data_IF_751539580087
#
_entry.id   IF_751539580087
#
_cell.length_a   1.000
_cell.length_b   1.000
_cell.length_c   1.000
_cell.angle_alpha   90.00
_cell.angle_beta   90.00
_cell.angle_gamma   90.00
#
_symmetry.space_group_name_H-M   'P 1'
#
loop_
_entity.id
_entity.type
_entity.pdbx_description
1 polymer ?
#
# COMPACT_ATOMS: atom_id res chain seq x y z
N UNK A 1 -24.46 13.65 17.79
CA UNK A 1 -23.64 13.88 16.47
C UNK A 1 -22.28 13.83 16.85
N UNK A 2 -21.89 12.81 17.01
CA UNK A 2 -20.73 12.75 16.96
C UNK A 2 -19.69 13.25 16.21
N UNK A 3 -18.03 13.45 16.32
CA UNK A 3 -17.05 14.04 15.56
C UNK A 3 -16.80 13.03 14.64
N UNK A 4 -15.80 12.75 13.64
CA UNK A 4 -15.62 11.61 13.12
C UNK A 4 -14.13 10.84 13.71
N UNK A 5 -13.70 11.51 14.59
CA UNK A 5 -12.36 11.19 15.18
C UNK A 5 -13.63 9.56 16.14
N UNK A 6 -14.19 10.58 17.21
CA UNK A 6 -14.83 9.88 18.06
C UNK A 6 -15.93 8.17 17.12
N UNK A 7 -16.27 8.33 16.03
CA UNK A 7 -16.93 7.74 15.28
C UNK A 7 -15.96 6.65 14.85
N UNK A 8 -14.60 7.21 14.59
CA UNK A 8 -13.07 6.26 13.99
C UNK A 8 -13.22 4.66 15.48
N UNK A 9 -13.39 5.83 16.27
CA UNK A 9 -12.72 5.11 17.10
C UNK A 9 -13.71 4.01 17.34
N UNK A 10 -15.17 4.14 17.78
CA UNK A 10 -16.09 2.87 17.25
C UNK A 10 -15.65 2.21 17.00
N UNK A 11 -15.48 2.34 15.49
CA UNK A 11 -15.52 0.79 14.38
C UNK A 11 -13.74 0.44 14.65
N UNK A 12 -13.03 0.99 15.23
CA UNK A 12 -11.67 0.87 15.37
C UNK A 12 -11.34 -0.61 16.39
N UNK A 13 -12.49 -0.09 17.28
CA UNK A 13 -12.54 -1.24 18.50
C UNK A 13 -13.67 -2.56 18.38
N UNK A 14 -13.85 -2.90 17.22
CA UNK A 14 -15.00 -3.28 16.34
C UNK A 14 -13.66 -4.01 15.52
N UNK A 15 -12.72 -3.91 15.22
CA UNK A 15 -11.75 -4.04 14.14
C UNK A 15 -11.79 -5.77 14.46
N UNK A 16 -11.72 -6.77 13.98
CA UNK A 16 -10.81 -8.00 13.70
C UNK A 16 -10.25 -8.64 12.94
N UNK A 17 -9.33 -9.23 12.27
CA UNK A 17 -9.03 -10.37 10.77
C UNK A 17 -9.97 -10.68 10.28
N UNK A 18 -10.15 -10.97 9.30
CA UNK A 18 -10.78 -11.83 9.09
C UNK A 18 -10.51 -13.16 8.48
N UNK A 19 -9.41 -13.20 8.59
CA UNK A 19 -8.80 -14.58 8.77
C UNK A 19 -7.24 -14.78 8.10
N UNK A 20 -6.71 -15.72 7.83
CA UNK A 20 -5.35 -15.45 7.05
C UNK A 20 -5.53 -17.09 5.83
N UNK A 21 -4.88 -16.43 4.65
CA UNK A 21 -5.11 -17.63 3.67
C UNK A 21 -3.32 -17.71 2.86
N UNK A 22 -3.38 -18.74 2.24
CA UNK A 22 -1.76 -18.80 1.76
C UNK A 22 -2.26 -18.48 0.52
N UNK A 23 -1.42 -17.67 -0.09
CA UNK A 23 -1.16 -17.40 -1.82
C UNK A 23 0.25 -17.70 -2.18
N UNK A 24 0.19 -17.75 -3.62
CA UNK A 24 1.29 -17.78 -4.66
C UNK A 24 1.70 -16.66 -4.42
N UNK A 25 3.21 -16.40 -4.62
CA UNK A 25 3.84 -15.10 -4.75
C UNK A 25 3.46 -14.06 -5.63
N UNK A 26 2.54 -15.03 -6.87
CA UNK A 26 2.57 -14.11 -8.25
C UNK A 26 1.40 -13.33 -7.65
N UNK A 27 0.72 -13.94 -7.06
CA UNK A 27 -0.82 -13.70 -6.17
C UNK A 27 -0.51 -12.13 -4.66
N UNK A 28 0.54 -12.26 -4.72
CA UNK A 28 0.64 -12.04 -2.84
C UNK A 28 0.75 -9.93 -3.54
N UNK A 29 0.91 -9.66 -4.59
CA UNK A 29 1.00 -7.67 -4.75
C UNK A 29 -0.29 -7.46 -4.14
N UNK A 30 0.43 -6.30 -3.17
CA UNK A 30 -0.99 -5.33 -2.97
C UNK A 30 -2.03 -6.07 -1.60
N UNK A 31 -1.41 -7.34 -1.43
CA UNK A 31 -2.09 -8.03 0.30
C UNK A 31 -0.88 -7.97 1.14
N UNK A 32 -1.83 -8.08 2.30
CA UNK A 32 -1.07 -7.28 3.55
C UNK A 32 -0.59 -8.90 4.08
N UNK A 33 0.54 -9.21 4.42
CA UNK A 33 1.65 -9.82 4.63
C UNK A 33 1.25 -10.43 6.70
N UNK A 34 0.83 -11.49 6.51
CA UNK A 34 0.26 -12.03 8.02
C UNK A 34 1.37 -13.01 8.61
N UNK A 35 2.58 -13.14 7.96
CA UNK A 35 3.95 -13.65 8.61
C UNK A 35 4.96 -13.23 8.92
N UNK A 36 6.13 -12.89 9.80
CA UNK A 36 7.24 -12.52 9.16
C UNK A 36 8.60 -13.66 8.67
N UNK A 37 9.03 -12.65 8.19
CA UNK A 37 10.01 -13.34 7.02
C UNK A 37 11.05 -12.95 7.50
N UNK A 38 12.10 -14.43 7.46
CA UNK A 38 13.70 -14.26 8.04
C UNK A 38 14.67 -14.24 6.76
N UNK A 39 15.99 -13.86 6.72
CA UNK A 39 16.78 -15.03 5.46
C UNK A 39 17.14 -16.24 6.17
N UNK A 40 16.78 -16.93 4.62
CA UNK A 40 17.48 -18.26 4.50
C UNK A 40 18.65 -18.37 4.59
N UNK A 41 19.53 -17.34 4.51
CA UNK A 41 21.14 -17.91 4.60
C UNK A 41 21.67 -16.42 4.45
N UNK A 42 23.03 -15.99 4.70
CA UNK A 42 23.67 -15.18 4.43
C UNK A 42 23.62 -14.28 3.23
N UNK A 43 23.22 -13.37 2.96
CA UNK A 43 23.43 -11.91 1.77
C UNK A 43 24.68 -11.32 1.75
N UNK A 44 25.41 -11.30 0.83
CA UNK A 44 25.74 -12.12 -0.36
C UNK A 44 26.09 -13.71 0.27
N UNK A 45 25.55 -15.30 -0.01
CA UNK A 45 25.78 -16.49 0.89
C UNK A 45 27.39 -16.64 0.50
N UNK A 46 28.51 -16.06 -0.49
CA UNK A 46 29.74 -16.05 -0.38
C UNK A 46 30.13 -14.78 -0.47
N UNK A 47 31.30 -14.44 0.01
CA UNK A 47 32.59 -13.41 -0.86
C UNK A 47 32.31 -12.88 -2.35
N UNK A 48 31.75 -12.02 -2.43
CA UNK A 48 31.37 -11.98 -4.05
C UNK A 48 32.08 -10.60 -4.67
N UNK A 49 32.77 -10.44 -6.02
CA UNK A 49 33.55 -9.61 -6.89
C UNK A 49 32.23 -8.73 -6.90
N UNK A 50 32.69 -7.16 -6.27
CA UNK A 50 31.49 -6.10 -6.63
C UNK A 50 32.01 -5.42 -8.64
N UNK A 51 33.54 -5.88 -8.93
CA UNK A 51 33.81 -5.32 -10.09
C UNK A 51 34.94 -6.45 -10.81
N UNK A 52 35.06 -6.21 -11.96
CA UNK A 52 35.25 -7.33 -12.90
C UNK A 52 37.15 -6.73 -13.27
N UNK A 53 38.17 -7.63 -12.47
CA UNK A 53 39.48 -7.57 -11.93
C UNK A 53 39.89 -9.17 -11.58
N UNK A 54 41.32 -9.26 -10.97
CA UNK A 54 41.54 -9.96 -10.52
C UNK A 54 41.76 -10.19 -8.95
N UNK A 55 41.20 -11.34 -8.64
CA UNK A 55 41.22 -11.60 -7.25
C UNK A 55 42.67 -12.30 -7.08
N UNK A 56 43.55 -11.16 -6.06
CA UNK A 56 45.17 -12.03 -5.28
C UNK A 56 44.92 -11.97 -4.25
N UNK A 57 45.58 -13.52 -3.34
CA UNK A 57 45.81 -12.93 -1.69
C UNK A 57 46.57 -11.36 -1.76
N UNK A 58 45.83 -10.76 -0.71
CA UNK A 58 46.63 -9.77 -0.18
C UNK A 58 47.72 -9.87 0.53
N UNK A 59 48.02 -10.55 1.27
CA UNK A 59 50.07 -10.96 1.27
C UNK A 59 51.09 -10.86 0.67
N UNK A 60 50.30 -11.46 -0.81
CA UNK A 60 51.19 -11.14 -1.80
C UNK A 60 51.54 -9.90 -2.04
N UNK A 61 50.52 -9.25 -2.15
CA UNK A 61 50.73 -7.64 -2.53
C UNK A 61 51.70 -7.01 -1.59
N UNK A 62 51.46 -7.32 0.01
CA UNK A 62 52.49 -7.11 0.54
C UNK A 62 53.93 -7.59 0.97
N UNK A 63 54.14 -8.98 0.17
CA UNK A 63 55.38 -9.06 -0.17
C UNK A 63 55.84 -8.34 -1.49
N UNK A 64 55.57 -7.34 -1.93
CA UNK A 64 55.53 -6.79 -2.96
C UNK A 64 55.88 -7.89 -4.71
N UNK A 65 55.23 -8.70 -4.66
CA UNK A 65 54.72 -9.21 -5.67
C UNK A 65 54.03 -8.63 -6.73
N UNK A 66 54.57 -7.96 -8.35
CA UNK A 66 53.94 -7.29 -8.90
C UNK A 66 53.79 -8.09 -10.43
N UNK A 67 53.72 -9.36 -10.54
CA UNK A 67 53.72 -10.11 -11.18
C UNK A 67 52.92 -11.48 -11.24
N UNK A 68 51.91 -11.57 -12.12
CA UNK A 68 50.83 -12.61 -11.53
C UNK A 68 50.52 -13.73 -12.44
N UNK A 69 50.21 -14.89 -12.08
CA UNK A 69 50.08 -15.48 -13.17
C UNK A 69 48.86 -15.82 -13.08
N UNK A 70 47.71 -15.63 -14.10
CA UNK A 70 46.50 -15.87 -14.60
C UNK A 70 46.07 -17.41 -15.06
N UNK A 71 45.33 -18.09 -13.51
CA UNK A 71 45.27 -19.29 -13.67
C UNK A 71 44.34 -19.81 -14.27
N UNK A 72 42.69 -18.94 -14.14
CA UNK A 72 41.62 -19.15 -14.99
C UNK A 72 40.85 -18.15 -14.62
N UNK A 73 39.74 -17.87 -15.19
CA UNK A 73 38.19 -16.95 -15.34
C UNK A 73 37.71 -17.45 -14.76
N UNK A 74 36.97 -16.87 -13.61
CA UNK A 74 35.70 -17.65 -12.40
C UNK A 74 34.38 -16.35 -13.06
N UNK A 75 33.95 -16.73 -13.59
CA UNK A 75 32.41 -16.23 -13.87
C UNK A 75 31.38 -16.49 -13.00
N UNK A 76 30.05 -15.11 -12.73
CA UNK A 76 28.89 -15.57 -11.85
C UNK A 76 28.21 -17.09 -12.12
N UNK A 77 28.31 -17.62 -10.80
CA UNK A 77 27.49 -19.05 -11.28
C UNK A 77 28.45 -20.12 -11.55
N UNK A 78 29.89 -19.81 -11.23
CA UNK A 78 30.66 -21.24 -11.45
C UNK A 78 31.84 -20.94 -10.59
N UNK A 79 32.16 -22.48 -10.09
CA UNK A 79 32.95 -22.96 -9.53
C UNK A 79 34.46 -22.60 -9.49
N UNK A 80 35.24 -22.14 -8.96
CA UNK A 80 36.69 -22.17 -9.18
C UNK A 80 37.56 -23.55 -9.28
N UNK A 81 38.20 -23.73 -10.07
CA UNK A 81 38.45 -24.94 -10.62
C UNK A 81 39.96 -25.66 -9.30
N UNK A 82 40.82 -24.44 -9.71
CA UNK A 82 42.21 -24.86 -9.22
C UNK A 82 42.20 -23.23 -8.25
N UNK A 83 42.96 -23.82 -6.83
CA UNK A 83 43.39 -23.12 -6.11
C UNK A 83 44.76 -22.60 -6.29
N UNK A 84 44.47 -20.88 -5.97
CA UNK A 84 45.54 -20.07 -6.07
C UNK A 84 46.74 -19.75 -5.75
N UNK A 85 48.01 -20.30 -5.86
CA UNK A 85 49.39 -20.11 -5.42
C UNK A 85 49.68 -18.43 -5.13
N UNK A 86 51.00 -18.42 -3.97
CA UNK A 86 51.48 -17.05 -4.20
C UNK A 86 51.95 -16.80 -5.41
N UNK A 87 51.78 -15.77 -5.84
CA UNK A 87 52.40 -14.92 -7.41
C UNK A 87 51.03 -15.64 -8.29
N UNK A 88 50.02 -16.45 -7.88
CA UNK A 88 49.02 -16.19 -8.99
C UNK A 88 47.77 -15.78 -8.70
N UNK A 89 46.93 -15.70 -9.43
CA UNK A 89 45.42 -14.94 -9.47
C UNK A 89 44.33 -15.63 -10.31
N UNK A 90 43.20 -15.56 -9.70
CA UNK A 90 42.08 -15.51 -10.73
C UNK A 90 41.46 -13.94 -11.30
N UNK A 91 41.21 -14.33 -12.65
CA UNK A 91 40.71 -13.19 -13.64
C UNK A 91 39.31 -13.47 -13.16
N UNK A 92 38.31 -12.69 -12.47
CA UNK A 92 37.18 -12.90 -11.79
C UNK A 92 36.34 -11.95 -12.25
N UNK A 93 35.18 -12.11 -12.82
CA UNK A 93 33.79 -11.32 -12.89
C UNK A 93 33.23 -10.56 -12.06
N UNK A 94 32.62 -9.96 -12.17
CA UNK A 94 31.47 -8.90 -11.09
C UNK A 94 30.32 -10.34 -10.99
N UNK A 95 29.95 -10.64 -9.37
CA UNK A 95 29.08 -11.62 -9.34
C UNK A 95 29.75 -12.57 -9.12
N UNK A 96 31.09 -13.12 -8.86
CA UNK A 96 31.50 -14.68 -8.84
C UNK A 96 31.85 -14.11 -7.38
N UNK A 97 31.84 -15.53 -7.43
CA UNK A 97 32.46 -16.27 -6.03
C UNK A 97 33.67 -16.04 -5.82
N UNK A 98 34.04 -15.29 -4.74
CA UNK A 98 35.88 -14.96 -4.74
C UNK A 98 35.90 -16.42 -3.40
N UNK A 99 36.95 -16.71 -4.11
CA UNK A 99 37.55 -18.17 -2.99
C UNK A 99 38.12 -17.71 -1.46
N UNK A 100 38.43 -18.35 -0.80
CA UNK A 100 38.42 -18.04 0.57
C UNK A 100 40.05 -17.92 0.45
N UNK A 101 40.88 -17.91 -0.14
CA UNK A 101 42.42 -18.06 -0.05
C UNK A 101 42.40 -16.62 -0.86
N UNK A 102 41.96 -16.17 -1.38
CA UNK A 102 42.21 -15.10 -2.23
C UNK A 102 40.90 -13.92 -1.82
N UNK A 103 41.52 -12.38 -1.08
CA UNK A 103 40.59 -11.35 -0.25
C UNK A 103 41.25 -9.98 -0.47
N UNK A 104 41.04 -9.75 -2.06
CA UNK A 104 41.23 -8.79 -2.72
C UNK A 104 41.10 -8.48 -4.47
N UNK A 105 40.26 -7.74 -4.87
CA UNK A 105 40.05 -7.64 -6.13
C UNK A 105 40.45 -6.40 -6.60
N UNK A 106 41.30 -6.57 -7.49
CA UNK A 106 41.57 -5.44 -8.30
C UNK A 106 41.20 -5.09 -9.62
N UNK A 107 40.80 -4.42 -10.03
CA UNK A 107 39.65 -3.95 -11.27
C UNK A 107 40.74 -3.72 -12.75
N UNK A 108 39.98 -4.83 -13.81
CA UNK A 108 40.94 -4.59 -14.75
C UNK A 108 41.87 -3.38 -15.22
N UNK A 109 40.90 -1.90 -15.74
CA UNK A 109 41.26 -1.33 -15.81
C UNK A 109 41.99 -0.25 -14.96
N UNK A 110 42.89 -1.15 -14.01
CA UNK A 110 44.33 -0.91 -13.08
C UNK A 110 44.92 -2.14 -13.24
N UNK A 111 44.91 -2.46 -14.11
CA UNK A 111 45.91 -3.80 -14.60
C UNK A 111 46.39 -4.15 -16.06
N UNK A 112 47.41 -4.73 -16.34
CA UNK A 112 48.02 -4.67 -17.47
C UNK A 112 48.27 -6.26 -17.99
N UNK A 113 47.36 -6.75 -18.42
CA UNK A 113 47.53 -8.43 -18.41
C UNK A 113 48.38 -8.95 -19.82
N UNK A 114 49.56 -9.20 -19.70
CA UNK A 114 50.02 -10.17 -21.04
C UNK A 114 50.58 -11.68 -20.93
N UNK A 115 50.62 -12.54 -22.29
CA UNK A 115 50.70 -13.64 -21.90
C UNK A 115 50.39 -14.55 -21.06
N UNK A 116 49.31 -14.18 -20.14
CA UNK A 116 48.87 -15.27 -19.39
C UNK A 116 49.17 -14.76 -17.84
N UNK A 117 49.70 -13.87 -17.65
CA UNK A 117 50.34 -12.44 -16.58
C UNK A 117 49.82 -11.64 -16.44
N UNK A 118 49.23 -10.79 -15.14
CA UNK A 118 48.84 -9.54 -15.15
C UNK A 118 49.32 -8.99 -13.79
N UNK A 119 50.09 -7.50 -14.43
CA UNK A 119 50.62 -6.36 -13.44
C UNK A 119 49.97 -5.56 -13.19
N UNK A 120 49.56 -5.11 -12.14
CA UNK A 120 48.76 -4.35 -11.55
C UNK A 120 49.17 -2.76 -11.40
N UNK A 121 48.61 -1.44 -11.59
CA UNK A 121 49.29 -0.09 -11.97
C UNK A 121 48.05 0.71 -10.74
N UNK A 122 48.31 0.30 -9.97
CA UNK A 122 47.87 0.87 -8.34
C UNK A 122 49.33 0.78 -6.74
N UNK A 123 48.90 1.85 -6.70
CA UNK A 123 50.20 2.14 -5.28
C UNK A 123 49.46 1.66 -4.03
N UNK A 124 47.92 1.74 -3.95
CA UNK A 124 48.01 1.37 -2.04
C UNK A 124 46.26 0.97 -2.63
N UNK A 125 46.24 -0.44 -1.65
CA UNK A 125 45.12 -1.55 -1.79
C UNK A 125 44.77 -1.73 -0.56
N UNK A 126 43.79 -2.15 -0.21
CA UNK A 126 42.90 -2.44 1.23
C UNK A 126 42.33 -4.11 0.93
N UNK A 127 42.72 -4.57 2.12
CA UNK A 127 42.47 -6.07 1.97
C UNK A 127 40.17 -6.12 2.10
N UNK A 128 39.98 -7.09 1.34
CA UNK A 128 38.58 -7.18 0.76
C UNK A 128 38.10 -5.78 0.16
N UNK A 129 39.14 -5.13 -0.52
CA UNK A 129 38.64 -3.93 -1.41
C UNK A 129 37.59 -4.82 -2.73
N UNK A 130 36.72 -4.52 -3.17
CA UNK A 130 36.00 -5.07 -4.34
C UNK A 130 35.60 -6.35 -4.32
N UNK A 131 35.23 -6.75 -2.75
CA UNK A 131 34.66 -7.42 -2.52
C UNK A 131 33.18 -7.26 -1.54
N UNK A 132 32.42 -8.18 -1.61
CA UNK A 132 31.09 -7.86 -0.83
C UNK A 132 31.55 -8.69 -0.03
N UNK A 133 31.30 -9.03 1.34
CA UNK A 133 31.30 -10.17 2.41
C UNK A 133 30.16 -11.08 2.50
N UNK A 134 30.33 -11.97 2.34
CA UNK A 134 29.60 -12.67 2.66
C UNK A 134 28.35 -12.26 3.88
N UNK A 135 27.44 -12.28 4.10
CA UNK A 135 26.60 -12.06 5.12
C UNK A 135 26.46 -10.14 5.19
N UNK A 136 26.90 -9.34 4.62
CA UNK A 136 27.28 -7.86 5.00
C UNK A 136 26.24 -7.36 4.72
N UNK A 137 24.84 -7.99 3.74
CA UNK A 137 23.67 -7.17 3.69
C UNK A 137 23.09 -7.50 4.72
N UNK A 138 22.91 -9.25 4.50
CA UNK A 138 21.74 -9.53 5.64
C UNK A 138 22.80 -11.16 6.26
N UNK A 139 22.49 -11.01 7.26
CA UNK A 139 22.85 -12.42 8.05
C UNK A 139 21.30 -13.35 7.97
N UNK A 140 22.05 -14.78 8.15
CA UNK A 140 21.30 -15.81 8.20
C UNK A 140 20.65 -15.83 8.93
N UNK A 141 18.69 -15.97 9.48
CA UNK A 141 18.21 -15.92 10.23
C UNK A 141 17.78 -14.80 10.80
N UNK A 142 18.40 -13.70 10.19
CA UNK A 142 17.51 -12.03 10.52
C UNK A 142 16.35 -11.92 10.04
N UNK A 143 15.28 -11.35 10.73
CA UNK A 143 14.18 -10.74 10.36
C UNK A 143 13.99 -9.45 9.38
N UNK A 144 13.88 -9.85 8.29
CA UNK A 144 13.79 -9.29 6.96
C UNK A 144 12.43 -8.46 6.53
N UNK A 145 11.25 -8.90 7.12
CA UNK A 145 10.17 -8.15 6.69
C UNK A 145 9.57 -8.74 7.81
N UNK A 146 8.79 -7.42 8.28
CA UNK A 146 7.36 -7.63 9.75
C UNK A 146 6.41 -8.22 8.73
N UNK A 147 5.56 -8.82 10.03
CA UNK A 147 3.93 -8.80 9.57
C UNK A 147 3.51 -7.68 9.24
N UNK A 148 2.13 -7.72 8.68
CA UNK A 148 1.43 -6.40 8.73
C UNK A 148 1.82 -5.12 7.72
N UNK A 149 2.37 -5.58 6.50
CA UNK A 149 2.91 -4.90 5.45
C UNK A 149 2.06 -5.21 4.34
N UNK A 150 1.16 -4.83 3.46
CA UNK A 150 1.28 -4.44 2.17
C UNK A 150 2.28 -4.37 1.56
N UNK A 151 2.40 -5.78 0.84
CA UNK A 151 3.41 -6.36 -0.12
C UNK A 151 3.73 -5.50 -1.52
N UNK A 152 4.14 -4.23 -1.72
CA UNK A 152 4.58 -3.68 -2.86
C UNK A 152 5.56 -4.55 -4.21
N UNK A 153 6.24 -4.16 -4.90
CA UNK A 153 7.03 -5.00 -5.52
C UNK A 153 8.42 -5.15 -4.45
N UNK A 154 8.79 -4.42 -4.03
CA UNK A 154 10.14 -4.66 -3.31
C UNK A 154 9.65 -5.84 -2.00
N UNK A 155 9.21 -5.35 -2.10
CA UNK A 155 8.62 -6.83 -0.85
C UNK A 155 8.43 -8.58 -2.05
N UNK A 156 7.77 -8.28 -3.12
CA UNK A 156 7.82 -9.18 -3.52
C UNK A 156 8.89 -10.10 -4.12
N UNK A 157 10.15 -9.05 -4.81
CA UNK A 157 11.14 -9.23 -4.86
C UNK A 157 12.20 -9.98 -3.72
N UNK A 158 11.94 -9.52 -2.51
CA UNK A 158 12.26 -9.81 -1.89
C UNK A 158 11.67 -11.12 -0.96
N UNK A 159 10.99 -11.44 -0.64
CA UNK A 159 9.86 -12.87 -0.61
C UNK A 159 10.88 -13.84 -1.79
N UNK A 160 10.91 -13.62 -3.30
CA UNK A 160 11.55 -14.41 -3.93
C UNK A 160 12.68 -14.78 -3.90
N UNK A 161 13.68 -13.72 -2.85
CA UNK A 161 15.11 -14.06 -2.74
C UNK A 161 15.20 -14.47 -1.83
N UNK A 162 14.17 -14.90 -0.72
CA UNK A 162 14.85 -15.73 0.25
C UNK A 162 13.92 -17.35 0.00
N UNK A 163 13.69 -17.03 -1.21
CA UNK A 163 13.04 -18.57 -1.68
C UNK A 163 12.04 -18.59 -1.53
N UNK A 164 10.86 -17.69 -0.81
CA UNK A 164 8.97 -17.76 -0.86
C UNK A 164 8.45 -18.11 -2.14
N UNK A 165 8.28 -19.44 -1.94
CA UNK A 165 6.99 -19.39 -3.30
C UNK A 165 5.68 -19.20 -3.09
N UNK A 166 5.45 -19.21 -1.86
CA UNK A 166 4.06 -19.40 -0.88
C UNK A 166 4.44 -18.11 0.03
N UNK A 167 3.11 -17.45 0.59
CA UNK A 167 3.22 -16.62 1.45
C UNK A 167 1.81 -16.60 2.63
N UNK A 168 2.03 -16.54 3.84
CA UNK A 168 0.65 -16.35 4.37
C UNK A 168 0.33 -14.76 4.39
N UNK A 169 -1.15 -14.39 3.85
CA UNK A 169 -1.45 -13.42 3.74
C UNK A 169 -3.05 -13.14 4.67
N UNK A 170 -2.81 -12.01 4.90
CA UNK A 170 -4.80 -11.57 5.35
C UNK A 170 -5.45 -11.94 4.84
N UNK A 171 -6.76 -12.34 4.81
CA UNK A 171 -7.56 -12.86 4.19
C UNK A 171 -8.76 -11.28 3.87
N UNK A 172 -9.10 -11.46 2.32
CA UNK A 172 -9.67 -10.51 2.41
C UNK A 172 -11.43 -10.68 2.51
N UNK A 173 -11.78 -9.25 3.35
CA UNK A 173 -13.44 -9.33 3.76
C UNK A 173 -14.26 -9.79 2.90
N UNK A 174 -15.63 -10.52 2.64
CA UNK A 174 -16.38 -10.80 1.89
C UNK A 174 -17.70 -9.37 1.91
N UNK A 175 -17.61 -8.86 1.44
CA UNK A 175 -18.72 -7.26 0.50
C UNK A 175 -19.49 -7.31 -0.01
N UNK A 176 -20.64 -7.26 0.68
CA UNK A 176 -22.16 -6.69 -0.17
C UNK A 176 -21.93 -4.83 -0.57
N UNK A 177 -22.14 -4.97 -1.96
CA UNK A 177 -22.23 -3.51 -2.17
C UNK A 177 -23.87 -3.50 -2.60
N UNK A 178 -24.19 -2.39 -2.24
CA UNK A 178 -25.41 -2.01 -3.01
C UNK A 178 -25.88 -0.34 -2.96
N UNK A 179 -26.17 0.09 -4.44
CA UNK A 179 -26.40 1.69 -4.26
C UNK A 179 -27.91 1.58 -4.79
N UNK A 180 -28.81 2.52 -4.03
CA UNK A 180 -30.16 2.86 -4.59
C UNK A 180 -30.39 4.36 -5.05
N UNK A 181 -31.17 4.55 -5.81
CA UNK A 181 -32.18 5.54 -6.05
C UNK A 181 -32.74 5.81 -7.76
N UNK A 182 -33.93 6.00 -7.42
CA UNK A 182 -34.79 6.02 -9.05
C UNK A 182 -34.47 6.87 -10.07
N UNK A 183 -33.57 8.37 -9.89
CA UNK A 183 -32.69 8.92 -10.78
C UNK A 183 -31.63 8.12 -11.25
N UNK A 184 -31.58 7.36 -10.50
CA UNK A 184 -29.97 6.33 -11.20
C UNK A 184 -29.80 5.22 -12.02
N UNK A 185 -29.80 5.59 -13.22
CA UNK A 185 -29.18 4.68 -14.53
C UNK A 185 -27.91 3.97 -14.86
N UNK A 186 -27.68 2.79 -15.13
CA UNK A 186 -25.93 2.18 -15.51
C UNK A 186 -25.64 2.65 -16.51
N UNK A 187 -24.11 3.17 -16.43
CA UNK A 187 -23.79 3.98 -17.73
C UNK A 187 -23.59 2.64 -19.02
N UNK A 188 -24.11 3.47 -20.42
CA UNK A 188 -24.32 3.31 -21.65
C UNK A 188 -25.55 2.65 -21.61
N UNK A 189 -26.84 3.10 -20.57
CA UNK A 189 -27.63 3.05 -21.05
C UNK A 189 -28.11 4.58 -21.03
N UNK A 190 -29.18 4.60 -22.13
CA UNK A 190 -30.00 5.88 -22.41
C UNK A 190 -30.66 6.32 -21.13
N UNK A 191 -30.46 7.74 -21.29
CA UNK A 191 -30.47 8.83 -19.66
C UNK A 191 -31.76 9.74 -20.05
N UNK A 192 -32.77 9.81 -19.46
CA UNK A 192 -33.84 10.68 -19.25
C UNK A 192 -33.40 11.79 -18.83
N UNK A 193 -33.85 13.29 -18.90
CA UNK A 193 -34.14 14.61 -18.04
C UNK A 193 -33.87 14.40 -16.73
N UNK A 194 -34.45 13.63 -16.38
CA UNK A 194 -34.55 13.97 -14.59
C UNK A 194 -33.36 12.49 -14.21
N UNK A 195 -33.10 11.97 -14.63
CA UNK A 195 -31.56 10.72 -14.20
C UNK A 195 -30.06 10.89 -14.46
N UNK A 196 -29.63 10.52 -13.64
CA UNK A 196 -27.86 10.24 -13.64
C UNK A 196 -27.76 9.11 -13.49
N UNK A 197 -26.32 9.20 -14.08
CA UNK A 197 -25.68 7.52 -14.38
C UNK A 197 -25.38 7.43 -12.77
N UNK A 198 -24.75 5.88 -12.52
CA UNK A 198 -24.38 5.42 -11.23
C UNK A 198 -23.00 5.38 -10.91
N UNK A 199 -22.48 6.42 -10.91
CA UNK A 199 -21.00 6.93 -10.71
C UNK A 199 -20.51 6.30 -9.58
N UNK A 200 -21.49 5.94 -8.54
CA UNK A 200 -20.88 5.66 -7.36
C UNK A 200 -20.60 4.25 -7.16
N UNK A 201 -21.48 3.75 -7.73
CA UNK A 201 -21.29 2.07 -7.86
C UNK A 201 -19.78 1.71 -8.67
N UNK A 202 -19.37 2.71 -9.11
CA UNK A 202 -17.83 2.38 -10.02
C UNK A 202 -17.10 3.08 -9.29
N UNK A 203 -16.97 3.82 -8.47
CA UNK A 203 -16.33 5.09 -7.66
C UNK A 203 -16.13 3.86 -6.51
N UNK A 204 -16.89 3.51 -5.71
CA UNK A 204 -16.96 2.43 -4.48
C UNK A 204 -16.17 1.18 -5.07
N UNK A 205 -16.64 0.56 -6.24
CA UNK A 205 -15.53 -0.85 -7.03
C UNK A 205 -13.94 -0.49 -7.03
N UNK A 206 -13.90 0.59 -7.74
CA UNK A 206 -12.29 0.97 -7.33
C UNK A 206 -11.80 1.07 -6.18
N UNK A 207 -12.24 2.12 -5.65
CA UNK A 207 -11.98 1.96 -4.20
C UNK A 207 -11.69 0.95 -3.25
N UNK A 208 -12.50 0.10 -3.28
CA UNK A 208 -11.89 -1.30 -2.93
C UNK A 208 -11.12 -2.13 -3.86
N UNK A 209 -10.98 -1.94 -4.75
CA UNK A 209 -10.07 -2.96 -5.29
C UNK A 209 -8.28 -2.29 -5.25
N UNK A 210 -8.31 -1.15 -5.02
CA UNK A 210 -7.37 -0.62 -4.29
C UNK A 210 -6.72 -1.24 -2.75
N UNK A 211 -7.73 -2.24 -2.54
CA UNK A 211 -7.48 -2.87 -1.34
C UNK A 211 -7.60 -4.18 -1.68
N UNK A 212 -7.26 -4.89 -3.26
CA UNK A 212 -7.72 -6.02 -4.08
C UNK A 212 -9.01 -6.62 -3.19
N UNK A 213 -9.99 -5.72 -2.97
CA UNK A 213 -11.24 -6.15 -2.97
C UNK A 213 -12.32 -5.90 -3.71
N UNK A 214 -13.06 -7.79 -4.20
CA UNK A 214 -13.98 -7.43 -5.33
C UNK A 214 -15.34 -7.60 -4.45
N UNK A 215 -16.50 -7.39 -4.20
CA UNK A 215 -17.26 -7.13 -3.77
C UNK A 215 -18.14 -8.48 -4.49
N UNK A 216 -18.57 -9.80 -3.18
CA UNK A 216 -19.59 -10.78 -3.55
C UNK A 216 -20.21 -10.55 -4.27
N UNK A 217 -21.27 -9.53 -3.84
CA UNK A 217 -22.76 -8.55 -4.19
C UNK A 217 -22.28 -7.21 -4.79
N UNK A 218 -22.73 -7.23 -6.02
CA UNK A 218 -22.73 -5.85 -6.41
C UNK A 218 -24.28 -5.54 -6.97
N UNK A 219 -24.74 -4.26 -6.71
CA UNK A 219 -26.12 -4.38 -7.43
C UNK A 219 -26.72 -2.95 -7.38
N UNK A 220 -27.19 -2.27 -8.12
CA UNK A 220 -28.49 -1.23 -8.35
C UNK A 220 -29.77 -1.49 -7.73
N UNK A 221 -30.11 -1.27 -6.99
CA UNK A 221 -31.71 -1.29 -6.06
C UNK A 221 -32.32 -0.05 -6.01
N UNK A 222 -33.46 -0.04 -6.88
CA UNK A 222 -34.80 1.24 -7.34
C UNK A 222 -35.04 1.23 -5.32
N UNK A 223 -35.67 2.92 -5.25
CA UNK A 223 -36.29 2.94 -3.93
C UNK A 223 -37.37 2.20 -3.42
N UNK A 224 -37.64 0.92 -3.78
CA UNK A 224 -38.45 -0.07 -3.07
C UNK A 224 -37.82 -0.57 -2.30
N UNK A 225 -38.73 -0.69 -1.15
CA UNK A 225 -38.66 -1.09 0.54
C UNK A 225 -38.20 -2.45 0.50
N UNK A 226 -39.13 -2.94 -0.19
CA UNK A 226 -38.99 -4.66 -0.08
C UNK A 226 -38.10 -5.14 -1.08
N UNK A 227 -37.69 -4.77 -1.84
CA UNK A 227 -36.36 -4.89 -2.47
C UNK A 227 -35.44 -4.75 -2.06
N UNK A 228 -34.84 -3.43 -1.18
CA UNK A 228 -33.86 -3.21 -0.42
C UNK A 228 -33.41 -4.45 1.30
N UNK A 229 -35.03 -4.24 1.53
CA UNK A 229 -35.29 -5.38 2.59
C UNK A 229 -34.46 -6.56 2.33
N UNK A 230 -35.15 -7.50 1.46
CA UNK A 230 -34.60 -8.44 0.38
C UNK A 230 -33.33 -8.84 0.10
N UNK A 231 -32.56 -7.84 -0.30
CA UNK A 231 -31.02 -7.52 -0.73
C UNK A 231 -30.24 -7.65 -0.17
N UNK A 232 -30.88 -6.84 1.13
CA UNK A 232 -30.02 -6.47 2.62
C UNK A 232 -30.06 -7.54 3.55
N UNK A 233 -31.16 -8.75 3.14
CA UNK A 233 -30.93 -9.43 4.32
C UNK A 233 -30.26 -10.78 3.70
N UNK A 234 -30.59 -10.67 2.35
CA UNK A 234 -29.70 -11.76 1.77
C UNK A 234 -27.89 -11.69 2.17
N UNK A 235 -27.41 -10.35 2.57
CA UNK A 235 -26.00 -10.31 2.87
C UNK A 235 -25.96 -9.97 4.39
N UNK A 236 -27.01 -10.45 4.98
CA UNK A 236 -26.51 -10.18 6.61
C UNK A 236 -24.98 -11.03 7.01
N UNK A 237 -24.64 -12.01 6.35
CA UNK A 237 -23.71 -13.03 6.70
C UNK A 237 -22.08 -12.47 5.54
N UNK A 238 -22.53 -11.05 5.54
CA UNK A 238 -20.97 -10.48 5.04
C UNK A 238 -20.53 -9.69 5.92
N UNK A 239 -18.99 -9.72 6.19
CA UNK A 239 -18.01 -9.15 6.30
C UNK A 239 -18.20 -7.59 6.75
N UNK A 240 -19.18 -7.15 5.66
CA UNK A 240 -19.10 -6.00 5.27
C UNK A 240 -20.12 -5.42 4.20
N UNK A 241 -21.34 -4.58 4.66
CA UNK A 241 -21.97 -4.21 3.50
C UNK A 241 -21.91 -2.85 3.85
N UNK A 242 -21.67 -2.21 2.12
CA UNK A 242 -21.67 -1.05 2.26
C UNK A 242 -23.10 -0.43 1.02
N UNK A 243 -23.49 0.36 1.47
CA UNK A 243 -24.84 0.79 0.94
C UNK A 243 -24.18 2.19 0.31
N UNK A 244 -25.04 3.13 -0.75
CA UNK A 244 -24.95 4.38 -0.70
C UNK A 244 -26.19 4.55 -2.02
N UNK A 245 -26.80 6.10 -1.03
CA UNK A 245 -28.10 6.62 -1.38
C UNK A 245 -28.98 5.97 0.02
N UNK A 246 -29.91 6.71 -0.49
CA UNK A 246 -31.07 6.34 0.86
C UNK A 246 -31.01 6.85 2.50
N UNK A 247 -29.77 7.30 2.58
CA UNK A 247 -29.49 7.74 4.15
C UNK A 247 -29.79 8.40 4.43
N UNK A 248 -30.16 9.41 4.26
CA UNK A 248 -30.56 11.23 4.59
C UNK A 248 -31.42 10.98 5.49
N UNK A 249 -32.07 11.97 6.28
CA UNK A 249 -33.13 12.05 6.92
C UNK A 249 -34.75 12.72 6.55
N UNK A 250 -34.39 12.05 4.97
CA UNK A 250 -35.71 12.83 4.21
C UNK A 250 -36.63 11.17 4.75
N UNK A 251 -37.94 11.82 3.94
CA UNK A 251 -39.47 10.67 3.95
C UNK A 251 -39.14 9.91 2.99
N UNK A 252 -38.62 9.57 2.49
CA UNK A 252 -37.61 8.17 1.54
C UNK A 252 -36.48 7.87 1.75
N UNK A 253 -36.15 7.69 3.18
CA UNK A 253 -34.67 7.04 2.94
C UNK A 253 -35.30 5.77 4.26
N UNK A 254 -34.97 5.05 3.29
CA UNK A 254 -35.37 3.61 3.40
C UNK A 254 -34.33 2.82 4.86
N UNK A 255 -33.25 3.33 4.42
CA UNK A 255 -32.17 2.25 5.02
C UNK A 255 -32.00 1.97 6.06
N UNK A 256 -31.88 3.18 7.41
CA UNK A 256 -31.69 3.16 8.40
C UNK A 256 -32.95 2.59 9.07
N UNK A 257 -34.55 2.82 8.72
CA UNK A 257 -35.24 1.62 8.79
C UNK A 257 -35.22 0.00 8.80
N UNK A 258 -35.07 -0.51 7.57
CA UNK A 258 -34.70 -1.59 6.82
C UNK A 258 -33.64 -2.13 7.37
N UNK A 259 -32.42 -1.20 8.00
CA UNK A 259 -31.63 -1.94 9.15
C UNK A 259 -31.86 -2.44 10.28
N UNK A 260 -32.10 -1.57 10.79
CA UNK A 260 -32.85 -1.40 11.88
C UNK A 260 -33.44 -2.92 12.66
N UNK A 261 -34.71 -3.07 11.28
CA UNK A 261 -35.80 -3.92 11.34
C UNK A 261 -35.34 -5.37 11.17
N UNK A 262 -33.98 -5.30 10.39
CA UNK A 262 -33.43 -6.28 10.29
C UNK A 262 -31.94 -7.22 11.22
N UNK A 263 -32.22 -5.76 12.57
CA UNK A 263 -31.60 -6.41 13.88
C UNK A 263 -30.33 -5.85 13.56
N UNK A 264 -30.11 -4.96 12.46
CA UNK A 264 -28.32 -4.08 12.50
C UNK A 264 -28.35 -3.56 13.84
N UNK A 265 -27.67 -3.52 14.97
CA UNK A 265 -27.44 -2.22 15.67
C UNK A 265 -26.57 -1.31 15.08
N UNK A 266 -27.39 -0.22 15.64
CA UNK A 266 -26.92 1.21 14.87
C UNK A 266 -25.52 1.44 16.13
N UNK A 267 -24.74 1.61 15.48
CA UNK A 267 -23.80 2.43 16.06
C UNK A 267 -23.39 4.23 16.32
N UNK A 268 -23.65 4.96 14.85
CA UNK A 268 -23.75 6.12 14.80
C UNK A 268 -24.25 6.37 13.51
N UNK A 269 -25.15 7.41 13.46
CA UNK A 269 -25.70 8.30 12.88
C UNK A 269 -25.58 9.55 12.26
N UNK A 270 -25.25 10.33 11.32
CA UNK A 270 -24.56 11.60 11.39
C UNK A 270 -23.21 12.39 11.89
N UNK A 271 -22.55 11.92 11.61
CA UNK A 271 -20.63 12.91 11.80
C UNK A 271 -21.17 14.36 11.49
N UNK A 272 -20.04 15.13 12.44
CA UNK A 272 -19.28 16.32 12.08
C UNK A 272 -18.60 16.97 11.23
N UNK A 273 -18.93 16.42 10.23
CA UNK A 273 -17.93 16.66 8.87
C UNK A 273 -18.81 17.13 7.59
N UNK A 274 -18.37 18.19 7.12
CA UNK A 274 -18.39 18.62 5.24
C UNK A 274 -17.77 18.08 4.47
N UNK A 275 -17.50 17.38 3.22
CA UNK A 275 -19.12 16.68 2.86
C UNK A 275 -19.45 15.55 3.82
N UNK A 276 -20.51 14.82 3.81
CA UNK A 276 -20.36 13.75 3.81
C UNK A 276 -21.42 13.31 5.56
N UNK A 277 -21.82 14.38 6.57
CA UNK A 277 -22.74 14.59 7.26
C UNK A 277 -23.73 13.37 7.63
N UNK A 278 -24.32 12.56 6.91
CA UNK A 278 -25.21 11.80 6.71
C UNK A 278 -24.91 10.17 6.58
N UNK A 279 -23.71 10.30 6.97
CA UNK A 279 -23.56 8.85 7.05
C UNK A 279 -23.61 8.14 8.30
N UNK A 280 -24.43 6.96 8.00
CA UNK A 280 -24.93 5.48 8.93
C UNK A 280 -24.28 4.83 9.13
N UNK A 281 -23.85 4.18 10.48
CA UNK A 281 -22.76 2.88 10.77
C UNK A 281 -23.30 2.09 11.60
N UNK A 282 -23.75 0.60 11.20
CA UNK A 282 -24.50 -0.33 12.07
C UNK A 282 -23.42 -1.41 12.60
N UNK A 283 -23.29 -2.24 13.06
CA UNK A 283 -23.25 -3.83 13.36
C UNK A 283 -24.09 -4.47 12.77
N UNK A 284 -23.74 -5.66 11.89
CA UNK A 284 -24.76 -6.83 11.77
C UNK A 284 -24.81 -7.86 13.28
N UNK A 285 -26.06 -8.57 13.32
CA UNK A 285 -26.07 -9.83 13.83
C UNK A 285 -24.73 -10.60 13.60
N UNK A 286 -24.14 -10.95 12.72
CA UNK A 286 -23.35 -11.95 12.42
C UNK A 286 -21.72 -11.08 12.83
N UNK A 287 -21.70 -10.16 13.03
CA UNK A 287 -20.68 -9.23 13.85
C UNK A 287 -19.87 -8.00 12.69
N UNK A 288 -20.32 -8.27 11.60
CA UNK A 288 -19.54 -7.45 10.25
C UNK A 288 -20.17 -5.92 10.60
N UNK A 289 -19.67 -5.29 9.80
CA UNK A 289 -20.45 -3.79 10.32
C UNK A 289 -20.80 -3.48 8.60
N UNK A 290 -21.63 -2.34 8.70
CA UNK A 290 -22.39 -1.63 7.68
C UNK A 290 -22.08 -0.36 8.00
N UNK A 291 -21.82 0.26 5.97
CA UNK A 291 -21.81 1.60 5.85
C UNK A 291 -22.61 2.04 5.26
N UNK A 292 -23.27 3.02 5.63
CA UNK A 292 -24.50 3.28 4.36
C UNK A 292 -24.16 4.88 4.53
N UNK A 293 -23.43 5.17 3.04
CA UNK A 293 -22.62 6.49 2.77
C UNK A 293 -23.93 7.38 1.78
N UNK A 294 -23.72 8.82 2.01
CA UNK A 294 -24.32 9.39 1.59
C UNK A 294 -24.17 9.68 -0.11
N UNK A 295 -25.27 9.71 -1.11
CA UNK A 295 -25.08 9.69 -2.85
C UNK A 295 -24.58 10.69 -3.66
N UNK A 296 -24.01 12.12 -3.31
CA UNK A 296 -23.52 12.81 -3.66
C UNK A 296 -21.57 12.24 -3.69
N UNK A 297 -21.16 12.10 -5.31
CA UNK A 297 -19.88 11.21 -5.13
C UNK A 297 -18.70 12.17 -4.29
N UNK A 298 -18.48 13.05 -4.53
CA UNK A 298 -17.41 13.38 -3.28
C UNK A 298 -17.60 13.28 -1.53
N UNK A 299 -18.96 13.08 -1.18
CA UNK A 299 -19.15 12.61 -0.05
C UNK A 299 -19.08 11.23 0.54
N UNK A 300 -19.31 10.39 -0.64
CA UNK A 300 -19.21 9.27 -0.96
C UNK A 300 -17.39 9.24 -0.55
N UNK A 301 -17.02 9.32 -1.65
CA UNK A 301 -15.11 9.22 -1.49
C UNK A 301 -14.69 9.70 -0.13
N UNK A 302 -15.38 10.95 0.39
CA UNK A 302 -14.59 11.29 1.64
C UNK A 302 -14.89 10.48 2.65
N UNK A 303 -16.02 9.86 2.56
CA UNK A 303 -16.69 8.91 3.93
C UNK A 303 -16.05 7.00 3.58
N UNK A 304 -16.26 7.33 2.63
CA UNK A 304 -15.14 5.84 2.07
C UNK A 304 -13.57 5.97 3.12
N UNK A 305 -12.85 7.09 2.87
CA UNK A 305 -11.62 7.24 3.32
C UNK A 305 -11.30 7.25 4.56
N UNK A 306 -12.39 8.31 4.90
CA UNK A 306 -12.51 8.01 6.67
C UNK A 306 -12.99 6.95 7.20
N UNK A 307 -13.77 5.94 7.08
CA UNK A 307 -14.58 5.06 8.03
C UNK A 307 -14.18 3.86 7.37
N UNK A 308 -14.31 3.50 5.94
CA UNK A 308 -14.58 2.10 5.57
C UNK A 308 -12.80 1.49 5.08
N UNK A 309 -11.96 2.73 4.56
CA UNK A 309 -10.33 2.67 4.77
C UNK A 309 -10.06 2.78 5.88
N UNK A 310 -10.07 3.53 7.19
CA UNK A 310 -9.95 3.38 8.43
C UNK A 310 -10.37 1.92 8.44
N UNK A 311 -11.20 1.46 8.50
CA UNK A 311 -11.42 0.56 9.67
C UNK A 311 -11.02 -0.87 8.92
N UNK A 312 -10.53 -1.02 7.70
CA UNK A 312 -10.04 -2.07 6.79
C UNK A 312 -8.28 -2.35 7.27
N UNK A 313 -8.19 -0.94 7.06
CA UNK A 313 -6.29 -0.80 8.10
C UNK A 313 -6.05 -1.44 9.35
N UNK A 314 -7.14 -1.55 10.32
CA UNK A 314 -7.10 -1.69 11.37
C UNK A 314 -7.55 -3.37 11.20
N UNK A 315 -8.28 -4.02 10.68
CA UNK A 315 -8.73 -5.17 11.09
C UNK A 315 -7.85 -6.16 10.06
N UNK A 316 -6.72 -5.75 9.13
CA UNK A 316 -5.70 -5.84 8.82
C UNK A 316 -4.31 -5.79 9.43
N UNK A 317 -4.68 -4.91 10.95
CA UNK A 317 -3.45 -4.76 11.78
C UNK A 317 -1.94 -4.07 10.77
N UNK A 318 -2.60 -3.22 10.30
CA UNK A 318 -1.77 -1.84 9.67
C UNK A 318 -1.59 -0.78 10.55
N UNK A 319 -0.53 -0.74 10.82
CA UNK A 319 -0.48 0.71 11.53
C UNK A 319 -1.89 2.01 11.16
N UNK A 320 -1.49 2.61 12.50
CA UNK A 320 -2.24 4.51 12.22
C UNK A 320 -1.32 5.01 10.84
N UNK A 321 -2.27 5.51 9.83
CA UNK A 321 -1.71 6.38 9.15
C UNK A 321 -1.18 7.71 9.68
N UNK A 322 -0.24 8.34 10.20
CA UNK A 322 -0.24 9.46 10.06
C UNK A 322 -0.33 10.59 9.05
N UNK A 323 -0.91 11.50 9.18
CA UNK A 323 -2.05 12.18 7.71
C UNK A 323 -0.24 13.37 7.66
N UNK A 324 0.15 13.42 6.75
CA UNK A 324 1.08 14.35 5.90
C UNK A 324 0.53 15.69 6.20
N UNK A 325 1.47 17.21 6.19
CA UNK A 325 1.10 17.86 6.51
C UNK A 325 2.08 18.42 5.43
N UNK A 326 1.23 19.52 4.59
CA UNK A 326 2.39 20.46 3.51
C UNK A 326 1.42 22.13 3.90
N UNK A 327 2.01 22.75 3.47
CA UNK A 327 1.78 24.51 3.41
C UNK A 327 0.49 24.23 2.58
N UNK A 328 -0.47 25.40 2.94
CA UNK A 328 -2.00 25.87 2.06
C UNK A 328 -0.82 27.02 1.22
N UNK A 329 -1.38 26.45 -0.02
CA UNK A 329 -1.02 27.95 -1.46
C UNK A 329 -1.62 28.70 -1.22
N UNK A 330 -2.96 29.30 -0.26
CA UNK A 330 -3.77 30.06 -0.91
C UNK A 330 -4.72 30.42 0.53
N UNK A 331 -5.14 31.54 0.92
CA UNK A 331 -6.11 31.48 2.10
C UNK A 331 -7.58 30.65 1.67
N UNK A 332 -7.89 29.99 2.75
CA UNK A 332 -9.29 29.32 2.83
C UNK A 332 -9.97 29.71 4.35
N UNK A 333 -11.24 30.19 3.51
CA UNK A 333 -12.38 30.58 4.67
C UNK A 333 -12.88 29.67 5.16
N UNK A 334 -13.42 29.77 6.42
CA UNK A 334 -14.17 28.39 7.14
C UNK A 334 -15.61 28.55 6.44
N UNK A 335 -16.42 27.74 5.63
CA UNK A 335 -17.55 27.85 5.84
C UNK A 335 -18.50 26.53 6.44
N UNK A 336 -17.94 26.41 7.64
CA UNK A 336 -18.83 25.45 8.27
C UNK A 336 -18.47 25.54 9.50
N UNK A 337 -19.34 24.95 10.92
CA UNK A 337 -18.98 24.70 12.22
C UNK A 337 -18.62 23.21 12.38
N UNK A 338 -18.05 22.25 11.19
CA UNK A 338 -17.45 20.88 11.08
C UNK A 338 -16.30 21.05 10.87
N UNK A 339 -15.61 19.54 10.94
CA UNK A 339 -14.21 19.37 10.12
C UNK A 339 -14.55 19.23 8.70
N UNK A 340 -14.13 20.41 8.00
CA UNK A 340 -14.05 20.00 6.03
C UNK A 340 -13.41 19.49 5.56
N UNK A 341 -13.73 18.54 4.69
CA UNK A 341 -12.69 18.29 3.89
C UNK A 341 -12.86 18.63 2.29
N UNK A 342 -11.95 19.01 1.77
CA UNK A 342 -12.01 19.37 0.61
C UNK A 342 -11.07 18.56 -0.56
N UNK A 343 -11.31 19.06 -1.71
CA UNK A 343 -10.49 18.14 -2.66
C UNK A 343 -9.17 19.16 -2.68
N UNK A 344 -7.85 18.58 -3.34
CA UNK A 344 -6.57 19.17 -3.37
C UNK A 344 -6.00 18.98 -4.30
N UNK A 345 -4.88 19.22 -5.02
CA UNK A 345 -3.43 19.06 -5.42
C UNK A 345 -2.68 18.95 -4.68
N UNK A 346 -1.89 18.10 -4.45
CA UNK A 346 -0.70 17.96 -3.65
C UNK A 346 0.61 17.93 -3.95
N UNK A 347 1.34 19.07 -4.02
CA UNK A 347 2.84 18.58 -4.52
C UNK A 347 3.94 18.82 -3.22
N UNK A 348 4.32 20.18 -3.25
CA UNK A 348 5.02 21.14 -2.58
C UNK A 348 4.23 21.60 -1.57
N UNK A 349 3.15 21.83 -2.19
CA UNK A 349 2.06 22.66 -1.08
C UNK A 349 0.64 21.80 -1.76
N UNK A 350 -0.70 22.08 -0.53
CA UNK A 350 -1.73 22.09 -0.38
C UNK A 350 -2.23 22.81 -1.57
N UNK A 351 -3.06 22.59 -2.58
CA UNK A 351 -3.85 23.36 -3.50
C UNK A 351 -5.03 23.11 -3.18
N UNK A 352 -6.18 24.04 -2.79
CA UNK A 352 -7.46 23.45 -2.62
C UNK A 352 -8.26 23.69 -4.22
N UNK A 353 -8.79 22.63 -5.07
CA UNK A 353 -9.75 22.97 -5.55
C UNK A 353 -10.61 23.31 -5.96
N UNK A 354 -11.02 24.17 -6.46
CA UNK A 354 -12.30 25.14 -7.16
C UNK A 354 -13.47 24.32 -7.15
N UNK A 355 -14.38 24.23 -6.67
CA UNK A 355 -15.74 23.03 -7.03
C UNK A 355 -17.01 23.47 -6.55
N UNK A 356 -18.39 22.87 -7.22
CA UNK A 356 -19.15 23.87 -7.00
C UNK A 356 -19.83 23.31 -5.80
N UNK A 357 -19.96 22.38 -5.42
CA UNK A 357 -20.65 21.69 -4.03
C UNK A 357 -19.91 20.34 -4.72
N UNK A 358 -20.52 19.06 -2.95
CA UNK A 358 -20.08 17.50 -3.03
C UNK A 358 -20.32 16.60 -4.01
N UNK A 359 -22.10 17.27 -4.80
CA UNK A 359 -22.23 16.74 -6.20
C UNK A 359 -21.61 16.88 -7.10
N UNK A 360 -20.84 18.35 -7.23
CA UNK A 360 -19.87 18.29 -8.65
C UNK A 360 -19.22 16.92 -8.86
N UNK A 361 -19.33 16.48 -9.90
CA UNK A 361 -18.69 14.54 -10.83
C UNK A 361 -17.48 15.33 -10.66
N UNK A 362 -16.98 16.37 -11.22
CA UNK A 362 -15.93 17.18 -11.15
C UNK A 362 -14.40 17.05 -10.50
N UNK A 363 -15.18 17.08 -8.87
CA UNK A 363 -14.45 17.93 -7.46
C UNK A 363 -13.19 17.41 -7.35
N UNK A 364 -13.46 15.36 -7.70
CA UNK A 364 -11.87 14.83 -7.57
C UNK A 364 -11.33 14.61 -8.84
N UNK A 365 -11.61 14.69 -9.55
CA UNK A 365 -11.20 14.55 -11.20
C UNK A 365 -9.64 15.16 -11.24
N UNK A 366 -9.26 15.83 -10.89
CA UNK A 366 -7.81 16.34 -10.82
C UNK A 366 -6.94 16.73 -9.53
N UNK A 367 -7.58 16.24 -8.42
CA UNK A 367 -7.25 15.99 -7.21
C UNK A 367 -6.37 14.62 -7.10
N UNK A 368 -5.51 14.39 -6.26
CA UNK A 368 -4.85 13.45 -5.55
C UNK A 368 -4.57 13.71 -3.99
N UNK A 369 -5.77 14.21 -3.37
CA UNK A 369 -5.94 14.74 -2.03
C UNK A 369 -6.77 15.15 -1.81
N UNK A 370 -7.58 14.90 -0.47
CA UNK A 370 -8.93 15.28 0.37
C UNK A 370 -7.99 15.57 1.98
N UNK A 371 -7.98 17.48 1.51
CA UNK A 371 -7.33 18.49 2.24
C UNK A 371 -8.24 18.15 3.69
N UNK A 372 -7.32 18.59 5.08
CA UNK A 372 -8.91 18.93 6.31
C UNK A 372 -8.31 20.63 6.66
N UNK A 373 -9.60 20.58 6.79
CA UNK A 373 -10.12 22.29 7.43
C UNK A 373 -10.81 21.65 8.96
N UNK A 374 -9.75 22.17 9.88
CA UNK A 374 -10.35 21.57 11.24
C UNK A 374 -11.52 22.13 11.53
N UNK A 375 -12.33 21.42 12.72
CA UNK A 375 -13.49 22.37 13.04
C UNK A 375 -13.12 23.73 13.75
N UNK A 376 -12.06 23.64 14.26
CA UNK A 376 -11.86 24.68 15.42
C UNK A 376 -10.82 25.76 15.32
N UNK A 377 -10.51 25.83 13.95
CA UNK A 377 -9.75 26.28 12.92
C UNK A 377 -10.94 27.45 12.19
N UNK A 378 -11.02 28.70 12.26
CA UNK A 378 -11.58 29.61 11.63
C UNK A 378 -10.91 29.41 10.36
N UNK A 379 -10.08 30.76 9.88
CA UNK A 379 -9.68 30.71 8.43
C UNK A 379 -8.28 30.00 8.49
N UNK A 380 -7.85 29.07 7.24
CA UNK A 380 -6.58 28.81 7.14
C UNK A 380 -5.92 29.66 6.70
N UNK A 381 -4.82 30.15 6.71
CA UNK A 381 -3.94 31.27 5.76
C UNK A 381 -3.19 30.45 4.64
N UNK A 382 -2.44 31.13 3.92
CA UNK A 382 -1.75 30.63 3.07
C UNK A 382 -0.16 30.60 3.66
N UNK A 383 0.58 29.51 3.75
CA UNK A 383 1.62 28.67 4.46
C UNK A 383 0.73 28.35 5.40
N UNK A 384 -0.47 28.05 6.19
CA UNK A 384 -0.29 27.09 7.17
C UNK A 384 -0.06 25.37 6.99
N UNK A 385 0.16 24.75 7.85
CA UNK A 385 0.33 23.73 7.63
C UNK A 385 -1.13 22.55 7.15
N UNK A 386 -1.82 22.22 6.53
CA UNK A 386 -2.73 21.21 6.34
C UNK A 386 -2.60 19.94 6.70
N UNK A 387 -3.29 18.91 7.07
CA UNK A 387 -3.31 18.12 6.92
C UNK A 387 -4.10 17.05 5.69
N UNK A 388 -3.73 16.07 5.04
CA UNK A 388 -4.19 15.73 3.87
C UNK A 388 -4.51 14.32 3.89
N UNK A 389 -5.77 13.54 2.67
CA UNK A 389 -5.49 11.72 2.42
C UNK A 389 -5.06 11.68 1.00
N UNK A 390 -4.08 11.06 0.97
CA UNK A 390 -3.87 10.88 -0.54
C UNK A 390 -4.85 10.16 -1.08
N UNK A 391 -5.20 10.48 -2.76
CA UNK A 391 -6.81 9.39 -3.24
C UNK A 391 -5.76 8.84 -4.54
#
# INVERSE_FOLDING_TARGET
MLNYKEAQQIITSLAKSFGQETLSLDEAYGRVLAEQVFADRDYPPFNRATMDGYAINFKDWGQRINNYAVKEVVFAGQRYGQEVLAGECYKIMTGAAVPPNVNLVIRWEDATETNGHVSFNVETVKPFQNIAKKGEDIQANTCIIDQNIICPPSVIALLATVGKATVQVEKLPNVALFTTGDEVVEPGQPVSDIQIRNSNQFLLKSLLKQWQIKPAICKHILDDKEQLKQAISAALNSDMIILCGGVSAGDADYVPEILENLGVKKLFHQVKIKPGKPIWCGQLPSGGLVFALPGNPFSCHVTFKLFIEHHLRYCFGLSEKELAMLPLSTQKLKKTTFDEFFPAIVNQEVTPILFNSSGDVKAALTANAIAVHPAETSDLQAGSLVAFHHI
#
